data_IF_629592190525
#
_entry.id   IF_629592190525
#
_cell.length_a   1.000
_cell.length_b   1.000
_cell.length_c   1.000
_cell.angle_alpha   90.00
_cell.angle_beta   90.00
_cell.angle_gamma   90.00
#
_symmetry.space_group_name_H-M   'P 1'
#
loop_
_entity.id
_entity.type
_entity.pdbx_description
1 polymer ?
#
# COMPACT_ATOMS: atom_id res chain seq x y z
N UNK A 1 14.75 11.38 -36.92
CA UNK A 1 13.75 11.30 -36.39
C UNK A 1 12.80 11.16 -35.06
N UNK A 2 12.11 10.35 -34.58
CA UNK A 2 11.27 10.34 -33.58
C UNK A 2 11.88 10.33 -32.56
N UNK A 3 13.42 10.07 -32.15
CA UNK A 3 14.18 9.53 -31.18
C UNK A 3 14.43 11.30 -30.09
N UNK A 4 14.47 12.17 -31.04
CA UNK A 4 14.65 12.93 -30.00
C UNK A 4 13.99 13.60 -29.42
N UNK A 5 12.77 13.19 -29.83
CA UNK A 5 10.95 13.67 -29.34
C UNK A 5 11.02 12.66 -27.64
N UNK A 6 11.94 11.64 -27.70
CA UNK A 6 11.25 10.46 -27.09
C UNK A 6 12.46 11.36 -25.25
N UNK A 7 13.71 11.83 -25.63
CA UNK A 7 14.06 12.39 -24.40
C UNK A 7 13.46 13.35 -23.23
N UNK A 8 12.07 14.52 -24.12
CA UNK A 8 11.92 15.30 -23.14
C UNK A 8 10.61 14.45 -22.62
N UNK A 9 10.13 13.65 -23.65
CA UNK A 9 9.25 12.51 -23.12
C UNK A 9 9.50 11.99 -21.96
N UNK A 10 10.22 11.14 -22.15
CA UNK A 10 11.02 10.30 -21.36
C UNK A 10 10.60 11.33 -19.56
N UNK A 11 11.00 12.30 -19.13
CA UNK A 11 11.08 12.87 -17.92
C UNK A 11 10.20 12.76 -17.57
N UNK A 12 8.85 13.66 -18.94
CA UNK A 12 7.22 13.64 -18.03
C UNK A 12 6.91 12.15 -17.69
N UNK A 13 6.78 11.44 -18.61
CA UNK A 13 6.66 10.46 -18.86
C UNK A 13 7.12 9.15 -17.45
N UNK A 14 8.56 9.70 -17.12
CA UNK A 14 8.80 8.93 -15.57
C UNK A 14 8.01 9.42 -14.35
N UNK A 15 7.66 11.23 -14.10
CA UNK A 15 6.80 11.64 -13.49
C UNK A 15 5.62 10.55 -13.22
N UNK A 16 4.66 10.27 -14.44
CA UNK A 16 3.53 9.97 -14.26
C UNK A 16 3.69 8.74 -13.87
N UNK A 17 4.62 7.74 -14.70
CA UNK A 17 4.39 6.83 -13.93
C UNK A 17 5.35 6.63 -12.37
N UNK A 18 5.49 7.65 -11.76
CA UNK A 18 5.96 7.35 -10.51
C UNK A 18 4.55 8.24 -9.82
N UNK A 19 3.73 8.10 -10.30
CA UNK A 19 3.00 9.00 -9.80
C UNK A 19 1.54 7.70 -10.01
N UNK A 20 1.53 7.16 -11.13
CA UNK A 20 0.71 6.05 -11.21
C UNK A 20 0.93 4.80 -10.19
N UNK A 21 2.37 4.66 -10.16
CA UNK A 21 3.09 3.74 -9.26
C UNK A 21 2.59 4.07 -7.69
N UNK A 22 2.82 4.87 -7.41
CA UNK A 22 2.17 5.67 -6.17
C UNK A 22 1.19 5.42 -5.69
N UNK A 23 0.03 5.60 -6.83
CA UNK A 23 -1.28 5.56 -6.61
C UNK A 23 -1.42 4.23 -6.25
N UNK A 24 -0.77 3.07 -7.16
CA UNK A 24 -1.18 2.44 -6.87
C UNK A 24 -0.48 0.87 -5.55
N UNK A 25 0.27 1.61 -5.12
CA UNK A 25 1.18 1.13 -4.45
C UNK A 25 0.24 1.82 -2.65
N UNK A 26 -0.71 3.09 -2.94
CA UNK A 26 -1.15 3.21 -2.01
C UNK A 26 -2.90 2.44 -2.14
N UNK A 27 -2.82 2.14 -2.96
CA UNK A 27 -3.98 1.40 -2.81
C UNK A 27 -4.34 0.09 -2.29
N UNK A 28 -2.85 -0.39 -3.02
CA UNK A 28 -2.44 -1.68 -2.06
C UNK A 28 -2.32 -1.92 -0.68
N UNK A 29 -2.24 -0.74 -0.50
CA UNK A 29 -1.75 -0.58 1.48
C UNK A 29 -2.79 -0.58 1.65
N UNK A 30 -4.06 0.23 1.29
CA UNK A 30 -5.55 1.10 1.78
C UNK A 30 -6.10 -0.34 1.82
N UNK A 31 -6.17 -1.33 0.56
CA UNK A 31 -6.66 -2.78 0.45
C UNK A 31 -6.21 -3.28 1.31
N UNK A 32 -4.67 -3.37 1.72
CA UNK A 32 -4.21 -4.77 2.77
C UNK A 32 -4.60 -3.80 4.55
N UNK A 33 -4.85 -2.66 4.59
CA UNK A 33 -5.20 -2.11 5.59
C UNK A 33 -6.75 -2.02 6.44
N UNK A 34 -7.50 -1.96 5.06
CA UNK A 34 -8.67 -2.44 5.23
C UNK A 34 -9.15 -3.82 5.95
N UNK A 35 -8.11 -4.79 4.70
CA UNK A 35 -8.29 -6.35 5.17
C UNK A 35 -8.33 -6.34 6.61
N UNK A 36 -6.97 -5.84 7.42
CA UNK A 36 -6.60 -5.86 8.35
C UNK A 36 -7.44 -5.39 9.67
N UNK A 37 -8.13 -4.75 9.52
CA UNK A 37 -8.63 -4.15 10.17
C UNK A 37 -9.88 -4.82 10.24
N UNK A 38 -10.37 -5.34 9.20
CA UNK A 38 -12.03 -5.91 8.98
C UNK A 38 -11.24 -6.97 9.88
N UNK A 39 -10.46 -7.61 9.68
CA UNK A 39 -10.12 -9.02 10.45
C UNK A 39 -9.92 -8.90 11.91
N UNK A 40 -9.34 -7.59 12.39
CA UNK A 40 -9.04 -7.42 14.17
C UNK A 40 -10.60 -6.81 14.51
N UNK A 41 -11.00 -6.09 14.21
CA UNK A 41 -12.45 -6.04 14.16
C UNK A 41 -13.31 -7.30 14.36
N UNK A 42 -13.06 -8.39 13.57
CA UNK A 42 -13.86 -9.65 13.72
C UNK A 42 -13.39 -10.37 15.29
N UNK A 43 -15.03 -10.23 15.56
CA UNK A 43 -14.73 -10.97 17.01
C UNK A 43 -14.33 -12.32 17.21
N UNK A 44 -14.85 -13.25 15.71
CA UNK A 44 -14.48 -14.81 15.26
C UNK A 44 -13.14 -15.05 15.03
N UNK A 45 -12.44 -13.81 14.78
CA UNK A 45 -10.81 -13.94 14.43
C UNK A 45 -9.94 -13.47 15.51
N UNK A 46 -10.32 -12.72 16.55
CA UNK A 46 -9.53 -12.31 17.31
C UNK A 46 -10.15 -13.36 18.66
N UNK A 47 -10.87 -14.04 18.47
CA UNK A 47 -11.23 -14.97 19.95
C UNK A 47 -10.24 -16.24 19.17
N UNK A 48 -10.60 -16.45 18.22
CA UNK A 48 -9.98 -17.97 17.58
C UNK A 48 -8.37 -18.19 17.32
N UNK A 49 -7.93 -16.67 16.89
CA UNK A 49 -6.28 -16.69 16.03
C UNK A 49 -6.07 -16.34 17.64
N UNK A 50 -4.68 -17.19 17.42
CA UNK A 50 -3.21 -16.81 18.64
C UNK A 50 -3.54 -15.65 18.92
N UNK A 51 -2.39 -14.92 20.08
CA UNK A 51 -2.39 -13.50 19.93
C UNK A 51 -1.24 -13.38 19.09
N UNK A 52 -1.06 -14.17 19.17
CA UNK A 52 0.78 -13.77 18.08
C UNK A 52 0.37 -13.33 16.42
N UNK A 53 -0.82 -14.04 16.54
CA UNK A 53 -1.37 -13.83 14.68
C UNK A 53 -2.02 -12.27 14.97
N UNK A 54 -2.49 -12.06 15.96
CA UNK A 54 -3.50 -10.93 16.28
C UNK A 54 -2.50 -9.51 16.51
N UNK A 55 -1.21 -9.91 16.93
CA UNK A 55 -0.35 -8.77 17.21
C UNK A 55 0.38 -8.52 15.97
N UNK A 56 0.26 -10.11 15.34
CA UNK A 56 1.45 -9.71 13.63
C UNK A 56 0.80 -8.69 13.12
N UNK A 57 -1.04 -9.32 12.84
CA UNK A 57 -1.41 -8.00 12.07
C UNK A 57 -1.87 -7.01 12.35
N UNK A 58 -1.71 -6.54 13.55
CA UNK A 58 -1.71 -5.38 14.45
C UNK A 58 -0.58 -4.45 13.71
N UNK A 59 0.78 -5.23 13.56
CA UNK A 59 2.00 -4.60 13.40
C UNK A 59 1.86 -4.26 12.07
N UNK A 60 1.55 -5.43 11.65
CA UNK A 60 1.57 -4.95 10.03
C UNK A 60 0.15 -3.92 9.69
N UNK A 61 -0.84 -3.92 10.45
CA UNK A 61 -1.50 -2.64 10.33
C UNK A 61 -1.13 -1.39 9.83
N UNK A 62 0.05 -1.23 11.29
CA UNK A 62 0.87 -0.51 11.81
C UNK A 62 1.61 0.23 10.56
N UNK A 63 2.57 -0.72 10.21
CA UNK A 63 3.31 -0.71 9.53
C UNK A 63 3.28 0.02 8.20
N UNK A 64 1.93 -0.54 7.40
CA UNK A 64 1.27 -0.07 6.32
C UNK A 64 0.54 1.38 6.62
N UNK A 65 0.17 1.82 7.80
CA UNK A 65 0.02 3.17 7.83
C UNK A 65 0.81 4.19 8.03
N UNK A 66 2.15 3.35 8.57
CA UNK A 66 3.06 4.61 8.61
C UNK A 66 3.69 4.39 6.81
N UNK A 67 3.18 3.89 5.88
CA UNK A 67 3.93 3.52 4.97
C UNK A 67 3.34 4.67 4.34
N UNK A 68 1.84 4.41 4.51
CA UNK A 68 0.54 5.60 3.77
C UNK A 68 1.61 7.06 3.72
N UNK A 69 2.07 7.13 4.82
CA UNK A 69 2.15 8.65 5.89
C UNK A 69 3.39 9.12 4.80
N UNK A 70 4.28 8.12 4.49
CA UNK A 70 5.29 8.33 3.69
C UNK A 70 4.92 9.00 2.37
N UNK A 71 4.03 8.01 1.74
CA UNK A 71 3.56 8.80 0.64
C UNK A 71 2.82 10.02 0.47
#
# INVERSE_FOLDING_TARGET
EGIEVYIPQNGLVDLEEEAKRKEEEIKKIEFEIQRAEKMLSNPGFVNKAPKEKVDEERAKLEKYKLMLEKF
#
